data_IF_552024644571
#
_entry.id   IF_552024644571
#
_cell.length_a   1.000
_cell.length_b   1.000
_cell.length_c   1.000
_cell.angle_alpha   90.00
_cell.angle_beta   90.00
_cell.angle_gamma   90.00
#
_symmetry.space_group_name_H-M   'P 1'
#
loop_
_entity.id
_entity.type
_entity.pdbx_description
1 polymer ?
#
# COMPACT_ATOMS: atom_id res chain seq x y z
N UNK A 1 -14.87 -11.91 -13.98
CA UNK A 1 -13.55 -11.46 -12.99
C UNK A 1 -12.10 -12.30 -14.09
N UNK A 2 -11.64 -11.78 -15.03
CA UNK A 2 -10.25 -12.28 -15.32
C UNK A 2 -9.21 -11.66 -15.03
N UNK A 3 -8.03 -12.16 -14.99
CA UNK A 3 -6.85 -11.87 -14.36
C UNK A 3 -6.11 -11.42 -15.62
N UNK A 4 -6.76 -11.04 -16.53
CA UNK A 4 -6.27 -10.15 -17.75
C UNK A 4 -6.53 -8.33 -17.66
N UNK A 5 -7.95 -8.85 -17.26
CA UNK A 5 -8.49 -7.14 -17.05
C UNK A 5 -7.91 -6.58 -16.18
N UNK A 6 -7.55 -6.99 -15.02
CA UNK A 6 -6.89 -6.38 -13.74
C UNK A 6 -5.37 -6.54 -14.40
N UNK A 7 -4.94 -7.00 -14.68
CA UNK A 7 -3.27 -6.77 -15.44
C UNK A 7 -3.65 -5.05 -16.46
N UNK A 8 -4.18 -4.92 -17.40
CA UNK A 8 -5.07 -4.01 -17.96
C UNK A 8 -4.99 -3.10 -17.23
N UNK A 9 -5.48 -2.67 -16.47
CA UNK A 9 -5.77 -1.18 -15.15
C UNK A 9 -4.78 -0.89 -14.66
N UNK A 10 -3.75 -1.52 -14.59
CA UNK A 10 -2.79 -1.42 -13.47
C UNK A 10 -1.51 -1.70 -13.95
N UNK A 11 -1.22 -0.82 -15.01
CA UNK A 11 0.34 -0.99 -15.95
C UNK A 11 1.32 -1.06 -15.36
N UNK A 12 0.92 0.32 -13.96
CA UNK A 12 1.92 0.57 -13.66
C UNK A 12 1.63 0.68 -11.78
N UNK A 13 3.10 0.40 -11.22
CA UNK A 13 3.50 -0.03 -10.01
C UNK A 13 2.63 0.94 -9.26
N UNK A 14 2.87 1.90 -9.30
CA UNK A 14 2.23 3.43 -8.96
C UNK A 14 0.87 3.35 -9.05
N UNK A 15 0.10 2.95 -9.94
CA UNK A 15 -1.00 2.53 -10.09
C UNK A 15 -1.77 2.03 -8.85
N UNK A 16 -1.27 0.75 -9.12
CA UNK A 16 -1.37 -0.52 -8.42
C UNK A 16 -1.55 0.13 -6.65
N UNK A 17 -0.28 0.75 -6.09
CA UNK A 17 -0.34 1.18 -5.07
C UNK A 17 -1.57 2.05 -4.52
N UNK A 18 -1.54 2.86 -5.58
CA UNK A 18 -2.69 4.24 -5.21
C UNK A 18 -3.92 3.82 -5.21
N UNK A 19 -4.43 2.19 -6.10
CA UNK A 19 -5.71 1.76 -6.02
C UNK A 19 -5.78 1.39 -4.85
N UNK A 20 -4.84 0.23 -4.31
CA UNK A 20 -4.77 -0.46 -2.85
C UNK A 20 -4.59 0.20 -2.02
N UNK A 21 -3.93 1.58 -2.23
CA UNK A 21 -4.32 2.15 -0.83
C UNK A 21 -6.17 3.64 -0.60
N UNK A 22 -6.56 3.42 -2.00
CA UNK A 22 -8.06 3.73 -1.83
C UNK A 22 -8.96 2.39 -1.55
N UNK A 23 -8.43 1.24 -2.04
CA UNK A 23 -9.11 0.16 -1.28
C UNK A 23 -9.34 -0.55 -0.17
N UNK A 24 -7.92 -0.11 0.67
CA UNK A 24 -7.28 -0.57 1.72
C UNK A 24 -7.93 0.81 2.82
N UNK A 25 -7.94 1.87 2.54
CA UNK A 25 -8.03 2.35 3.50
C UNK A 25 -8.43 3.97 3.27
N UNK A 26 -9.06 4.41 1.84
CA UNK A 26 -9.91 5.13 1.12
C UNK A 26 -9.02 6.76 1.27
N UNK A 27 -9.94 7.02 2.14
CA UNK A 27 -9.33 8.23 2.71
C UNK A 27 -8.38 8.67 4.18
N UNK A 28 -8.72 7.70 5.01
CA UNK A 28 -8.02 7.16 5.76
C UNK A 28 -6.97 6.38 6.55
N UNK A 29 -5.94 6.96 5.96
CA UNK A 29 -4.59 6.29 6.63
C UNK A 29 -4.24 5.41 7.98
N UNK A 30 -4.50 4.12 8.05
CA UNK A 30 -4.35 3.33 9.51
C UNK A 30 -3.15 2.58 9.49
N UNK A 31 -1.96 3.07 10.76
CA UNK A 31 -1.26 1.97 10.90
C UNK A 31 -1.56 0.31 11.31
N UNK A 32 -1.24 -0.81 10.11
CA UNK A 32 -1.69 -1.95 10.36
C UNK A 32 -1.10 -2.45 11.45
N UNK A 33 0.42 -1.82 12.09
CA UNK A 33 0.63 -2.65 13.54
C UNK A 33 0.39 -2.08 15.13
N UNK A 34 -0.83 -0.77 15.19
CA UNK A 34 -1.04 0.23 16.20
C UNK A 34 -1.75 0.34 15.91
N UNK A 35 -3.05 0.42 14.66
CA UNK A 35 -4.13 0.35 14.35
C UNK A 35 -4.33 2.70 14.57
N UNK A 36 -3.16 2.80 14.29
CA UNK A 36 -3.29 4.51 14.82
C UNK A 36 -2.85 5.20 13.70
N UNK A 37 -3.79 6.30 12.92
CA UNK A 37 -3.97 7.07 12.37
C UNK A 37 -3.01 8.25 11.80
N UNK A 38 -2.31 8.49 12.77
CA UNK A 38 -0.79 9.03 12.79
C UNK A 38 0.44 9.13 12.21
N UNK A 39 0.22 8.39 10.26
CA UNK A 39 0.79 8.02 9.89
C UNK A 39 1.38 8.84 8.32
N UNK A 40 2.15 8.79 8.00
CA UNK A 40 3.16 9.72 6.99
C UNK A 40 3.00 9.20 5.99
N UNK A 41 2.80 9.67 4.96
CA UNK A 41 3.69 8.77 3.38
C UNK A 41 5.30 9.40 3.18
N UNK A 42 5.55 8.49 3.29
CA UNK A 42 7.01 8.62 2.48
C UNK A 42 6.87 9.16 1.39
N UNK A 43 7.40 10.29 0.47
CA UNK A 43 7.38 10.40 -1.12
C UNK A 43 8.80 10.10 -1.93
N UNK A 44 9.76 9.77 -1.00
CA UNK A 44 10.95 9.10 -1.28
C UNK A 44 10.78 7.86 -1.29
N UNK A 45 9.82 6.46 -1.27
CA UNK A 45 10.14 6.19 -1.34
C UNK A 45 8.19 5.28 -1.67
N UNK A 46 7.83 4.84 -2.97
CA UNK A 46 6.30 4.60 -3.69
C UNK A 46 6.05 3.68 -2.67
N UNK A 47 4.74 4.03 -2.59
CA UNK A 47 3.49 3.31 -1.67
C UNK A 47 4.27 2.86 -0.10
N UNK A 48 5.30 3.39 0.45
CA UNK A 48 5.98 4.01 1.70
C UNK A 48 5.48 4.12 2.94
N UNK A 49 4.68 3.69 3.48
CA UNK A 49 4.37 4.81 5.03
C UNK A 49 5.06 5.07 6.41
N UNK A 50 5.15 5.54 7.13
CA UNK A 50 6.10 5.62 8.30
C UNK A 50 4.49 6.17 9.21
N UNK A 51 4.25 5.16 10.63
CA UNK A 51 3.64 5.72 11.77
C UNK A 51 4.51 6.29 12.29
N UNK A 52 4.13 7.34 13.24
CA UNK A 52 4.15 8.40 13.67
C UNK A 52 4.91 8.27 15.27
N UNK A 53 3.56 7.06 15.58
CA UNK A 53 3.54 5.99 16.94
C UNK A 53 4.14 5.15 17.46
N UNK A 54 4.13 4.49 16.39
CA UNK A 54 4.80 2.95 16.06
C UNK A 54 6.79 3.17 15.89
N UNK A 55 6.68 4.37 14.87
CA UNK A 55 8.08 4.54 14.39
C UNK A 55 8.19 3.78 13.38
N UNK A 56 7.44 2.61 12.63
CA UNK A 56 7.68 1.79 12.04
C UNK A 56 7.20 2.10 10.45
N UNK A 57 8.07 1.13 9.72
CA UNK A 57 7.70 1.58 8.35
C UNK A 57 7.23 0.37 7.78
N UNK A 58 5.91 0.97 7.00
CA UNK A 58 5.18 -0.12 6.43
C UNK A 58 4.52 0.16 4.98
N UNK A 59 4.48 -0.91 3.94
CA UNK A 59 3.46 -0.54 3.06
C UNK A 59 2.14 -0.75 2.72
N UNK A 60 1.59 -0.31 1.63
CA UNK A 60 -0.16 -0.52 1.17
C UNK A 60 0.08 -2.31 1.47
N UNK A 61 1.14 -3.18 0.86
CA UNK A 61 1.26 -3.77 0.44
C UNK A 61 1.11 -4.65 1.48
N UNK A 62 1.67 -4.56 3.00
CA UNK A 62 1.96 -5.11 4.16
C UNK A 62 0.50 -6.06 5.02
N UNK A 63 1.15 -7.18 4.74
CA UNK A 63 0.12 -8.13 5.22
C UNK A 63 -0.54 -8.71 4.13
N UNK A 64 -1.08 -8.28 3.37
CA UNK A 64 -1.54 -8.51 2.33
C UNK A 64 -0.58 -10.05 1.39
N UNK A 65 -1.50 -10.95 0.58
CA UNK A 65 -0.75 -11.64 0.10
C UNK A 65 0.78 -11.15 -1.17
N UNK A 66 0.34 -9.80 -1.40
CA UNK A 66 1.78 -9.09 -2.28
C UNK A 66 2.75 -9.06 -1.24
N UNK A 67 2.36 -8.80 0.13
CA UNK A 67 3.48 -8.58 1.06
C UNK A 67 4.60 -9.82 0.60
N UNK A 68 5.94 -9.14 0.64
CA UNK A 68 7.29 -9.98 0.18
C UNK A 68 7.32 -10.87 -1.28
N UNK A 69 6.40 -10.83 -2.01
CA UNK A 69 6.36 -11.02 -3.46
C UNK A 69 7.49 -10.41 -4.08
N UNK A 70 8.48 -11.16 -4.42
CA UNK A 70 9.29 -10.92 -5.57
C UNK A 70 8.38 -10.68 -7.14
N UNK A 71 7.16 -10.56 -7.08
CA UNK A 71 6.19 -10.27 -8.43
C UNK A 71 6.81 -8.67 -8.22
N UNK A 72 7.62 -8.48 -9.36
CA UNK A 72 7.50 -6.52 -9.86
C UNK A 72 6.20 -6.64 -9.91
N UNK A 73 5.01 -5.74 -9.33
CA UNK A 73 4.12 -5.25 -9.16
C UNK A 73 4.13 -4.37 -10.60
#
# INVERSE_FOLDING_TARGET
MNVIEVMQRFPDQEACIAHLEKVRWGDTPTCPHCESERVARRTEYMGKWRCNECKKSFTVTYGTIFYRSKVEL
#
